data_IF_555502946052
#
_entry.id   IF_555502946052
#
_cell.length_a   1.000
_cell.length_b   1.000
_cell.length_c   1.000
_cell.angle_alpha   90.00
_cell.angle_beta   90.00
_cell.angle_gamma   90.00
#
_symmetry.space_group_name_H-M   'P 1'
#
loop_
_entity.id
_entity.type
_entity.pdbx_description
1 polymer ?
#
# COMPACT_ATOMS: atom_id res chain seq x y z
N UNK A 1 8.50 -22.71 28.41
CA UNK A 1 8.79 -24.06 27.59
C UNK A 1 8.10 -24.10 25.95
N UNK A 2 8.66 -23.05 25.15
CA UNK A 2 8.57 -23.15 23.90
C UNK A 2 8.61 -24.25 23.03
N UNK A 3 7.29 -25.08 22.80
CA UNK A 3 7.38 -26.33 21.56
C UNK A 3 7.40 -25.60 20.37
N UNK A 4 8.43 -25.86 19.68
CA UNK A 4 9.26 -25.31 18.06
C UNK A 4 8.47 -26.94 17.50
N UNK A 5 7.06 -26.80 17.03
CA UNK A 5 7.02 -27.47 16.03
C UNK A 5 7.04 -27.45 14.43
N UNK A 6 7.49 -28.23 13.24
CA UNK A 6 8.01 -27.71 12.56
C UNK A 6 6.55 -27.73 11.42
N UNK A 7 6.93 -26.22 10.21
CA UNK A 7 5.82 -26.61 9.86
C UNK A 7 5.42 -27.02 8.36
N UNK A 8 4.43 -27.42 7.81
CA UNK A 8 3.82 -28.17 6.91
C UNK A 8 4.11 -27.74 5.85
N UNK A 9 5.27 -28.47 4.83
CA UNK A 9 5.57 -28.21 3.54
C UNK A 9 4.84 -27.77 2.20
N UNK A 10 3.45 -28.29 2.70
CA UNK A 10 2.57 -28.34 1.33
C UNK A 10 1.68 -27.84 1.23
N UNK A 11 1.64 -26.57 1.91
CA UNK A 11 1.33 -24.87 1.32
C UNK A 11 1.69 -24.28 1.57
N UNK A 12 1.37 -23.63 0.29
CA UNK A 12 2.45 -21.75 -0.13
C UNK A 12 1.28 -20.78 0.88
N UNK A 13 0.85 -21.16 1.94
CA UNK A 13 0.04 -20.05 2.81
C UNK A 13 0.45 -20.42 4.06
N UNK A 14 1.06 -19.76 5.01
CA UNK A 14 1.57 -19.96 6.33
C UNK A 14 -0.47 -19.96 6.72
N UNK A 15 -0.75 -21.27 7.88
CA UNK A 15 -1.83 -21.01 8.33
C UNK A 15 -1.96 -20.51 8.97
N UNK A 16 -2.76 -19.23 8.95
CA UNK A 16 -2.69 -17.94 10.06
C UNK A 16 -4.05 -18.79 11.37
N UNK A 17 -2.94 -18.88 12.30
CA UNK A 17 -4.24 -19.63 13.95
C UNK A 17 -4.71 -17.95 14.43
N UNK A 18 -4.39 -17.22 14.73
CA UNK A 18 -5.04 -16.26 14.83
C UNK A 18 -5.54 -14.82 14.12
N UNK A 19 -6.59 -15.44 13.92
CA UNK A 19 -7.02 -13.98 13.42
C UNK A 19 -7.03 -12.84 14.42
N UNK A 20 -6.58 -11.99 14.59
CA UNK A 20 -7.18 -10.83 15.34
C UNK A 20 -8.27 -10.30 15.52
N UNK A 21 -8.84 -9.90 16.74
CA UNK A 21 -10.36 -10.11 16.98
C UNK A 21 -10.71 -8.65 16.24
N UNK A 22 -12.08 -8.56 15.20
CA UNK A 22 -12.41 -7.62 14.56
C UNK A 22 -12.77 -6.39 15.43
N UNK A 23 -12.55 -5.06 15.03
CA UNK A 23 -12.82 -4.26 15.54
C UNK A 23 -14.14 -3.75 15.92
N UNK A 24 -14.14 -3.75 17.03
CA UNK A 24 -15.53 -3.42 17.65
C UNK A 24 -16.77 -2.53 16.65
N UNK A 25 -15.98 -1.15 16.43
CA UNK A 25 -16.57 -0.29 15.39
C UNK A 25 -16.70 -0.57 14.03
N UNK A 26 -16.65 -1.59 13.72
CA UNK A 26 -17.02 -2.29 12.31
C UNK A 26 -17.10 -1.31 11.36
N UNK A 27 -16.24 -1.62 10.12
CA UNK A 27 -16.21 -1.12 8.75
C UNK A 27 -17.59 -1.50 7.93
N UNK A 28 -18.39 -0.27 7.40
CA UNK A 28 -19.51 -0.30 7.01
C UNK A 28 -18.92 -1.30 5.50
N UNK A 29 -20.67 -1.90 4.70
CA UNK A 29 -19.81 -2.99 3.75
C UNK A 29 -19.84 -1.99 2.63
N UNK A 30 -19.00 -2.43 2.19
CA UNK A 30 -18.30 -1.59 0.53
C UNK A 30 -19.24 -2.30 -0.80
N UNK A 31 -19.99 -1.57 -1.61
CA UNK A 31 -21.11 -1.93 -2.14
C UNK A 31 -20.75 -2.82 -2.97
N UNK A 32 -19.65 -3.56 -3.29
CA UNK A 32 -19.79 -4.67 -4.34
C UNK A 32 -19.15 -5.80 -3.67
N UNK A 33 -18.48 -5.55 -2.21
CA UNK A 33 -17.72 -6.95 -1.42
C UNK A 33 -17.71 -6.67 0.23
N UNK A 34 -18.87 -6.96 0.26
CA UNK A 34 -19.41 -7.28 1.59
C UNK A 34 -18.20 -7.01 3.20
N UNK A 35 -17.34 -7.70 2.47
CA UNK A 35 -16.07 -8.41 3.17
C UNK A 35 -14.60 -7.13 3.03
N UNK A 36 -14.91 -6.02 2.06
CA UNK A 36 -13.81 -5.49 2.10
C UNK A 36 -14.29 -3.45 2.26
N UNK A 37 -13.51 -2.77 2.90
CA UNK A 37 -13.84 -1.57 3.52
C UNK A 37 -14.32 -0.68 2.02
N UNK A 38 -15.28 0.54 2.20
CA UNK A 38 -15.57 1.37 1.42
C UNK A 38 -14.60 1.77 0.52
N UNK A 39 -15.16 1.64 -0.91
CA UNK A 39 -14.42 2.14 -1.69
C UNK A 39 -14.40 4.02 -2.46
N UNK A 40 -13.49 4.50 -1.48
CA UNK A 40 -14.07 5.85 -1.48
C UNK A 40 -12.44 6.44 -3.08
N UNK A 41 -12.82 7.85 -3.34
CA UNK A 41 -11.77 7.92 -4.37
C UNK A 41 -10.61 9.00 -3.59
N UNK A 42 -10.71 9.10 -2.11
CA UNK A 42 -9.65 9.89 -1.49
C UNK A 42 -8.95 9.08 -0.67
N UNK A 43 -9.16 7.77 -0.70
CA UNK A 43 -8.32 6.32 -0.06
C UNK A 43 -8.25 6.14 1.59
N UNK A 44 -9.73 7.45 2.26
CA UNK A 44 -9.78 7.22 3.69
C UNK A 44 -11.20 6.49 3.33
N UNK A 45 -10.95 5.39 4.61
CA UNK A 45 -12.12 4.42 5.09
C UNK A 45 -13.02 5.18 5.78
N UNK A 46 -14.50 5.79 5.08
CA UNK A 46 -15.15 6.66 5.89
C UNK A 46 -15.83 5.13 6.76
N UNK A 47 -15.17 5.08 8.01
CA UNK A 47 -16.17 4.96 9.49
C UNK A 47 -15.08 5.24 10.66
N UNK A 48 -14.19 6.41 10.50
CA UNK A 48 -14.15 7.37 11.53
C UNK A 48 -14.99 7.67 12.22
N UNK A 49 -15.71 6.72 13.10
CA UNK A 49 -16.61 6.80 13.81
C UNK A 49 -16.06 8.28 14.80
N UNK A 50 -16.95 9.78 14.66
CA UNK A 50 -16.16 10.98 14.97
C UNK A 50 -17.04 11.02 16.62
N UNK A 51 -15.94 10.32 17.40
CA UNK A 51 -16.58 10.02 19.06
C UNK A 51 -15.63 10.56 19.55
N UNK A 52 -16.03 12.22 20.20
CA UNK A 52 -14.73 12.68 21.23
C UNK A 52 -14.64 11.74 22.44
N UNK A 53 -13.65 12.19 22.62
CA UNK A 53 -12.65 11.29 23.47
C UNK A 53 -13.27 11.33 24.59
N UNK A 54 -13.96 12.28 25.27
CA UNK A 54 -14.78 12.65 26.35
C UNK A 54 -16.26 11.79 26.28
N UNK A 55 -16.71 11.25 25.04
CA UNK A 55 -17.60 10.21 25.44
C UNK A 55 -17.02 8.97 25.76
N UNK A 56 -16.11 8.55 25.31
CA UNK A 56 -15.43 7.17 25.76
C UNK A 56 -14.47 7.38 27.13
N UNK A 57 -14.15 8.58 27.00
CA UNK A 57 -13.86 8.55 28.60
C UNK A 57 -14.68 8.08 29.88
N UNK A 58 -16.05 9.21 29.84
CA UNK A 58 -17.61 8.84 30.52
C UNK A 58 -17.97 7.47 30.24
N UNK A 59 -17.97 6.64 29.56
CA UNK A 59 -18.43 5.15 29.38
C UNK A 59 -17.49 4.23 29.52
N UNK A 60 -16.26 4.72 29.70
CA UNK A 60 -15.47 3.91 30.27
C UNK A 60 -15.38 3.91 32.20
N UNK A 61 -15.52 5.37 32.60
CA UNK A 61 -16.25 5.36 34.11
C UNK A 61 -17.21 4.58 34.23
N UNK A 62 -18.44 4.50 33.35
CA UNK A 62 -19.65 4.73 33.88
C UNK A 62 -19.58 2.62 33.71
N UNK A 63 -19.16 1.80 32.69
CA UNK A 63 -18.95 0.04 32.51
C UNK A 63 -18.01 0.09 33.83
N UNK A 64 -16.73 0.70 34.02
CA UNK A 64 -15.96 0.04 35.17
C UNK A 64 -16.55 0.43 36.50
N UNK A 65 -17.35 1.40 36.57
CA UNK A 65 -18.10 1.57 38.32
C UNK A 65 -16.94 2.16 38.55
N UNK A 66 -16.60 3.30 37.83
CA UNK A 66 -15.05 4.20 38.46
C UNK A 66 -16.09 5.42 39.10
N UNK A 67 -16.00 5.27 41.00
CA UNK A 67 -16.29 6.20 41.64
C UNK A 67 -15.43 7.71 42.12
N UNK A 68 -14.43 7.06 42.04
CA UNK A 68 -13.17 7.93 42.63
C UNK A 68 -12.91 8.23 41.54
N UNK A 69 -11.80 9.61 41.64
CA UNK A 69 -10.65 10.44 41.08
C UNK A 69 -9.70 8.86 41.63
N UNK A 70 -9.30 8.24 42.61
CA UNK A 70 -8.03 7.71 43.15
C UNK A 70 -8.12 6.35 41.83
N UNK A 71 -9.95 5.96 42.29
CA UNK A 71 -9.94 4.50 41.32
C UNK A 71 -9.69 4.55 40.00
N UNK A 72 -10.25 5.85 39.24
CA UNK A 72 -9.57 6.63 37.71
C UNK A 72 -8.27 6.18 38.00
N UNK A 73 -7.39 6.82 38.79
CA UNK A 73 -5.85 6.46 38.27
C UNK A 73 -5.33 5.38 38.23
N UNK A 74 -5.54 4.53 39.42
CA UNK A 74 -5.52 2.95 39.90
C UNK A 74 -5.50 2.10 38.59
N UNK A 75 -7.27 2.88 38.23
CA UNK A 75 -7.14 2.12 37.10
C UNK A 75 -6.76 2.08 35.85
N UNK A 76 -6.36 3.01 35.10
CA UNK A 76 -5.23 4.05 34.37
C UNK A 76 -4.04 3.15 34.41
N UNK A 77 -3.37 3.16 35.60
CA UNK A 77 -2.20 2.52 35.96
C UNK A 77 -2.55 0.76 35.74
N UNK A 78 -3.30 0.40 36.02
CA UNK A 78 -3.63 -1.02 35.87
C UNK A 78 -3.12 -1.70 34.33
N UNK A 79 -4.28 -0.99 33.82
CA UNK A 79 -4.78 -1.16 32.22
C UNK A 79 -4.26 -0.55 31.36
N UNK A 80 -2.83 0.50 31.73
CA UNK A 80 -2.28 1.65 30.73
C UNK A 80 -2.29 0.64 29.74
N UNK A 81 -1.30 0.03 29.66
CA UNK A 81 -0.97 -0.99 28.46
C UNK A 81 -1.79 -1.10 27.89
N UNK A 82 -3.30 -1.96 27.53
CA UNK A 82 -4.27 -2.45 27.17
C UNK A 82 -4.68 -1.46 26.19
N UNK A 83 -5.19 0.03 26.85
CA UNK A 83 -5.67 1.22 26.92
C UNK A 83 -5.00 1.46 25.73
N UNK A 84 -3.46 1.97 25.81
CA UNK A 84 -2.76 2.25 24.26
C UNK A 84 -2.55 1.49 23.40
N UNK A 85 -2.74 -0.01 23.84
CA UNK A 85 -2.49 -0.62 22.82
C UNK A 85 -4.21 -0.60 21.65
N UNK A 86 -5.45 -0.50 22.55
CA UNK A 86 -6.90 -0.43 21.74
C UNK A 86 -6.34 0.85 21.37
N UNK A 87 -6.33 1.67 21.71
CA UNK A 87 -5.97 3.47 21.38
C UNK A 87 -5.67 3.42 19.92
N UNK A 88 -4.34 2.51 19.95
CA UNK A 88 -3.28 2.72 18.91
C UNK A 88 -4.12 1.50 18.12
N UNK A 89 -4.90 0.65 18.30
CA UNK A 89 -5.91 -0.14 17.18
C UNK A 89 -6.65 0.59 16.21
N UNK A 90 -7.52 1.12 17.42
CA UNK A 90 -8.54 2.48 16.28
C UNK A 90 -7.86 3.26 15.77
N UNK A 91 -6.91 4.17 16.04
CA UNK A 91 -5.76 5.34 15.51
C UNK A 91 -5.81 4.42 14.18
N UNK A 92 -5.10 3.42 13.99
CA UNK A 92 -4.50 2.44 12.78
C UNK A 92 -5.41 2.16 12.14
N UNK A 93 -6.76 1.76 12.90
CA UNK A 93 -8.05 1.11 11.57
C UNK A 93 -8.06 2.45 11.11
N UNK A 94 -8.68 3.73 11.63
CA UNK A 94 -9.21 5.30 10.68
C UNK A 94 -8.19 5.75 9.92
N UNK A 95 -6.85 4.95 10.34
CA UNK A 95 -5.57 5.77 9.65
C UNK A 95 -5.78 4.41 8.24
N UNK A 96 -6.22 3.79 8.03
CA UNK A 96 -5.73 2.56 7.11
C UNK A 96 -4.30 2.19 7.89
N UNK A 97 -3.21 2.28 8.58
CA UNK A 97 -2.36 1.98 9.28
C UNK A 97 -2.43 1.00 10.01
N UNK A 98 -2.94 -0.36 9.73
CA UNK A 98 -2.42 -1.20 10.23
C UNK A 98 -1.21 -2.44 10.53
N UNK A 99 -0.25 -1.91 10.33
CA UNK A 99 1.35 -2.75 10.46
C UNK A 99 2.21 -1.95 10.60
N UNK A 100 2.58 -1.77 11.60
CA UNK A 100 4.27 -1.19 11.48
C UNK A 100 5.07 -1.53 11.10
N UNK A 101 6.44 -0.89 10.15
CA UNK A 101 7.35 -1.42 8.77
C UNK A 101 8.02 -1.96 9.50
N UNK A 102 8.22 -3.25 10.49
CA UNK A 102 9.21 -3.65 10.84
C UNK A 102 9.49 -4.56 10.49
N UNK A 103 8.80 -5.22 9.32
CA UNK A 103 8.80 -5.70 8.09
C UNK A 103 9.66 -5.15 6.91
N UNK A 104 9.46 -4.72 6.95
CA UNK A 104 10.58 -3.77 5.55
C UNK A 104 12.27 -3.82 6.27
N UNK A 105 13.03 -3.86 5.40
CA UNK A 105 13.96 -4.29 5.47
C UNK A 105 14.79 -2.95 5.78
N UNK A 106 15.26 -2.14 7.23
CA UNK A 106 15.80 -1.03 7.37
C UNK A 106 16.47 -0.46 6.18
N UNK A 107 16.10 0.69 5.54
CA UNK A 107 16.94 0.98 4.45
C UNK A 107 18.29 0.98 4.86
N UNK A 108 19.30 1.00 6.09
CA UNK A 108 20.27 0.56 6.91
C UNK A 108 21.23 -0.69 6.73
N UNK A 109 20.03 -1.56 6.25
CA UNK A 109 20.22 -2.76 6.35
C UNK A 109 21.18 -3.56 4.84
N UNK A 110 20.83 -2.69 3.93
CA UNK A 110 21.28 -2.93 2.80
C UNK A 110 20.74 -4.24 2.16
N UNK A 111 20.36 -4.73 2.96
CA UNK A 111 19.62 -6.49 2.53
C UNK A 111 18.05 -6.29 1.92
N UNK A 112 17.47 -6.20 0.46
CA UNK A 112 16.70 -6.51 -0.31
C UNK A 112 16.39 -8.21 -0.25
N UNK A 113 15.53 -8.40 0.16
CA UNK A 113 15.38 -9.70 -0.33
C UNK A 113 13.97 -9.69 -1.03
N UNK A 114 13.65 -10.38 -2.01
CA UNK A 114 12.59 -10.76 -2.56
C UNK A 114 12.87 -10.67 -4.47
N UNK A 115 11.66 -11.13 -5.11
CA UNK A 115 12.02 -11.62 -6.71
C UNK A 115 11.78 -10.01 -7.48
N UNK A 116 11.63 -8.74 -6.78
CA UNK A 116 11.58 -7.79 -7.36
C UNK A 116 12.26 -6.60 -6.82
N UNK A 117 13.77 -6.75 -7.40
CA UNK A 117 14.67 -5.75 -6.56
C UNK A 117 14.86 -4.40 -7.56
N UNK A 118 14.17 -4.30 -8.70
CA UNK A 118 14.72 -3.03 -9.76
C UNK A 118 13.69 -2.76 -10.36
N UNK A 119 13.42 -1.54 -10.63
CA UNK A 119 12.49 -1.24 -11.68
C UNK A 119 12.60 -1.75 -13.12
N UNK A 120 11.72 -2.16 -13.83
CA UNK A 120 12.28 -2.44 -15.32
C UNK A 120 12.38 -1.41 -16.02
N UNK A 121 13.49 -1.98 -16.62
CA UNK A 121 14.27 -0.39 -17.33
C UNK A 121 13.92 -1.34 -19.15
N UNK A 122 13.52 -0.12 -19.64
CA UNK A 122 13.30 -0.77 -21.25
C UNK A 122 14.29 -0.79 -22.34
N UNK A 123 14.90 -1.32 -22.98
CA UNK A 123 15.98 -1.45 -23.61
C UNK A 123 16.07 -0.26 -24.83
N UNK A 124 15.36 0.11 -25.45
CA UNK A 124 14.64 1.27 -26.47
C UNK A 124 13.46 1.90 -26.01
N UNK A 125 13.49 3.10 -26.97
CA UNK A 125 12.11 3.93 -26.90
C UNK A 125 11.22 3.19 -28.17
N UNK A 126 11.79 2.04 -28.50
CA UNK A 126 10.95 1.26 -29.19
C UNK A 126 9.99 -0.44 -28.48
N UNK A 127 10.61 -0.38 -27.18
CA UNK A 127 10.56 -1.58 -25.98
C UNK A 127 8.99 -1.69 -26.02
N UNK A 128 8.57 -2.29 -26.51
CA UNK A 128 7.19 -3.03 -26.46
C UNK A 128 6.46 -4.05 -25.07
N UNK A 129 7.85 -4.18 -24.44
CA UNK A 129 7.48 -5.41 -22.97
C UNK A 129 6.58 -4.35 -22.04
N UNK A 130 5.89 -5.65 -21.60
CA UNK A 130 5.15 -4.79 -20.61
C UNK A 130 5.17 -5.65 -19.16
N UNK A 131 6.11 -4.93 -18.48
CA UNK A 131 6.78 -5.86 -17.41
C UNK A 131 5.10 -6.10 -16.65
N UNK A 132 5.49 -6.91 -14.74
CA UNK A 132 4.46 -7.10 -14.20
C UNK A 132 4.10 -5.36 -13.36
N UNK A 133 2.57 -5.71 -13.43
CA UNK A 133 1.88 -4.41 -12.83
C UNK A 133 1.63 -3.22 -14.02
N UNK A 134 1.83 -3.27 -15.40
CA UNK A 134 2.07 -2.63 -16.40
C UNK A 134 0.80 -1.93 -16.94
N UNK A 135 -0.01 -0.70 -16.43
CA UNK A 135 -1.11 -0.74 -16.40
C UNK A 135 -1.32 0.52 -17.92
N UNK A 136 -2.18 0.16 -18.79
CA UNK A 136 -2.71 1.08 -19.68
C UNK A 136 -3.33 1.95 -20.39
N UNK A 137 -3.30 3.18 -20.10
CA UNK A 137 -4.64 4.31 -20.70
C UNK A 137 -4.29 4.80 -21.78
N UNK A 138 -5.48 5.17 -22.28
CA UNK A 138 -5.68 6.27 -23.70
C UNK A 138 -4.71 7.06 -23.83
N UNK A 139 -4.49 8.09 -22.79
CA UNK A 139 -3.63 9.05 -22.74
C UNK A 139 -1.87 8.39 -22.83
N UNK A 140 -1.65 7.48 -22.23
CA UNK A 140 -0.37 6.94 -22.08
C UNK A 140 0.26 6.42 -23.81
N UNK A 141 -0.73 5.54 -24.19
CA UNK A 141 -0.71 5.00 -25.71
C UNK A 141 -0.75 6.10 -26.50
N UNK A 142 -1.76 7.09 -26.03
CA UNK A 142 -1.28 8.52 -27.65
C UNK A 142 0.26 8.75 -27.48
N UNK A 143 0.63 9.18 -25.70
CA UNK A 143 1.70 9.74 -25.55
C UNK A 143 3.00 8.83 -26.25
N UNK A 144 2.97 7.86 -25.52
CA UNK A 144 4.36 6.40 -25.90
C UNK A 144 4.50 6.35 -27.66
N UNK A 145 3.53 6.76 -28.56
CA UNK A 145 3.77 6.14 -29.44
C UNK A 145 3.78 7.35 -30.45
N UNK A 146 3.13 8.89 -29.91
CA UNK A 146 4.34 10.07 -30.37
C UNK A 146 6.08 9.82 -29.71
N UNK A 147 6.12 9.34 -28.49
CA UNK A 147 7.49 9.67 -28.83
C UNK A 147 8.67 8.30 -29.35
N UNK A 148 7.73 7.23 -29.50
CA UNK A 148 8.31 6.37 -30.53
C UNK A 148 8.74 6.94 -32.17
N UNK A 149 7.67 7.59 -32.54
CA UNK A 149 7.53 8.47 -33.98
C UNK A 149 8.48 9.15 -34.07
N UNK A 150 8.58 10.12 -33.05
CA UNK A 150 9.99 11.10 -32.51
C UNK A 150 10.99 10.56 -32.64
N UNK A 151 11.57 9.61 -32.08
CA UNK A 151 12.63 8.57 -31.91
C UNK A 151 13.27 8.17 -33.26
N UNK A 152 12.19 8.17 -34.30
CA UNK A 152 12.40 7.28 -35.26
C UNK A 152 12.77 9.04 -36.70
N UNK A 153 12.59 10.25 -35.78
CA UNK A 153 13.03 10.88 -37.16
C UNK A 153 14.74 10.85 -37.29
N UNK A 154 14.74 10.53 -38.31
CA UNK A 154 15.90 10.84 -39.31
C UNK A 154 15.97 12.10 -40.46
N UNK A 155 16.95 12.75 -40.12
CA UNK A 155 17.26 13.92 -41.23
C UNK A 155 18.15 13.30 -41.88
N UNK A 156 17.43 12.66 -43.02
CA UNK A 156 17.92 12.75 -44.60
C UNK A 156 19.47 14.01 -44.84
N UNK A 157 20.44 13.28 -44.55
CA UNK A 157 21.72 13.82 -45.50
C UNK A 157 22.09 13.53 -46.90
N UNK A 158 22.13 14.26 -47.52
CA UNK A 158 22.24 14.57 -49.23
C UNK A 158 23.38 14.52 -49.08
N UNK A 159 24.90 13.94 -49.57
CA UNK A 159 25.81 14.18 -49.69
C UNK A 159 26.04 14.70 -51.11
N UNK A 160 27.18 15.89 -51.42
CA UNK A 160 27.29 16.01 -52.54
C UNK A 160 27.76 14.85 -53.69
N UNK A 161 28.06 13.72 -53.42
CA UNK A 161 28.11 12.79 -53.95
C UNK A 161 26.46 12.37 -54.80
N UNK A 162 25.89 11.98 -53.92
CA UNK A 162 24.84 12.05 -54.25
C UNK A 162 23.93 12.62 -55.37
N UNK A 163 24.07 14.14 -55.29
CA UNK A 163 23.02 14.97 -55.81
C UNK A 163 23.73 15.12 -57.16
N UNK A 164 25.42 15.39 -57.13
CA UNK A 164 26.33 15.28 -58.24
C UNK A 164 25.55 14.04 -59.07
N UNK A 165 25.81 12.82 -58.78
CA UNK A 165 24.85 11.55 -59.36
C UNK A 165 23.59 11.97 -60.19
N UNK A 166 22.49 12.31 -59.46
CA UNK A 166 21.59 12.60 -59.59
C UNK A 166 21.41 13.70 -60.92
N UNK A 167 22.46 14.78 -61.29
CA UNK A 167 22.24 15.71 -62.07
C UNK A 167 22.72 15.00 -62.95
N UNK A 168 23.99 14.12 -63.00
CA UNK A 168 24.17 13.13 -64.28
C UNK A 168 23.49 12.54 -65.01
N UNK A 169 22.76 12.36 -64.64
CA UNK A 169 21.45 10.87 -65.06
C UNK A 169 20.42 12.17 -65.62
N UNK A 170 20.01 13.30 -65.79
CA UNK A 170 19.24 13.68 -67.02
C UNK A 170 20.30 14.30 -68.51
#
# INVERSE_FOLDING_TARGET
MFSNSPVNINCGCPFIKETIPPSSLGYNTNNKYSKFPPLMSDGRSIVASWQPESIINAELIETNKIKSNWEYRQYLQKNAKQIMEYNFHESANDTGYYKRPIDVPSIQSNIVNGPHKVPYMFTSGLDNTKPFGYASSDLKQMYLSREQLESRKVSPAITQDKLLGKMSQK
#
